data_IF_296494072435
#
_entry.id   IF_296494072435
#
_cell.length_a   1.000
_cell.length_b   1.000
_cell.length_c   1.000
_cell.angle_alpha   90.00
_cell.angle_beta   90.00
_cell.angle_gamma   90.00
#
_symmetry.space_group_name_H-M   'P 1'
#
loop_
_entity.id
_entity.type
_entity.pdbx_description
1 polymer ?
#
# COMPACT_ATOMS: atom_id res chain seq x y z
N UNK A 1 -15.75 1.16 -1.44
CA UNK A 1 -14.91 0.08 -1.15
C UNK A 1 -13.47 0.53 -2.04
N UNK A 2 -11.95 0.30 -1.17
CA UNK A 2 -11.13 0.52 -1.84
C UNK A 2 -10.40 -1.69 -1.57
N UNK A 3 -9.66 -1.76 -2.64
CA UNK A 3 -8.51 -3.00 -2.41
C UNK A 3 -7.05 -2.57 -1.96
N UNK A 4 -6.65 -2.90 -0.92
CA UNK A 4 -5.47 -3.17 -0.41
C UNK A 4 -4.54 -4.68 -0.47
N UNK A 5 -3.43 -4.53 -1.40
CA UNK A 5 -2.62 -5.46 -1.27
C UNK A 5 -1.90 -5.21 0.25
N UNK A 6 -1.78 -6.47 0.82
CA UNK A 6 -0.84 -6.66 2.34
C UNK A 6 0.09 -7.51 2.23
N UNK A 7 1.49 -7.08 1.85
CA UNK A 7 2.53 -7.79 2.11
C UNK A 7 3.43 -7.74 3.57
N UNK A 8 3.44 -8.98 3.65
CA UNK A 8 4.40 -9.48 4.79
C UNK A 8 5.69 -9.77 4.75
N UNK A 9 6.76 -9.66 5.32
CA UNK A 9 8.45 -9.69 5.40
C UNK A 9 8.38 -11.16 5.51
N UNK A 10 7.30 -11.78 6.17
CA UNK A 10 7.73 -13.36 6.06
C UNK A 10 7.99 -14.16 4.98
N UNK A 11 9.16 -15.00 5.45
CA UNK A 11 9.45 -15.82 4.10
C UNK A 11 8.10 -17.06 3.22
N UNK A 12 6.99 -16.65 4.28
CA UNK A 12 5.82 -17.42 3.76
C UNK A 12 4.96 -16.94 3.47
N UNK A 13 5.12 -15.15 3.39
CA UNK A 13 4.27 -14.42 3.09
C UNK A 13 3.34 -14.42 2.26
N UNK A 14 2.14 -13.94 2.26
CA UNK A 14 0.58 -14.19 1.22
C UNK A 14 0.87 -12.58 0.85
N UNK A 15 0.44 -12.79 -0.86
CA UNK A 15 0.24 -11.59 -1.31
C UNK A 15 -1.34 -11.18 -1.44
N UNK A 16 -2.08 -11.38 -0.69
CA UNK A 16 -3.39 -11.65 -0.33
C UNK A 16 -4.18 -9.70 -0.16
N UNK A 17 -5.13 -9.98 -0.66
CA UNK A 17 -5.79 -8.31 -1.11
C UNK A 17 -7.38 -8.48 -0.27
N UNK A 18 -7.24 -7.16 0.42
CA UNK A 18 -8.97 -6.98 1.45
C UNK A 18 -9.33 -6.08 0.85
N UNK A 19 -10.31 -6.38 1.43
CA UNK A 19 -11.88 -4.29 1.24
C UNK A 19 -11.50 -3.58 2.30
N UNK A 20 -11.35 -2.18 2.13
CA UNK A 20 -11.26 -1.57 3.35
C UNK A 20 -12.65 -0.35 2.59
N UNK A 21 -13.64 -0.09 3.74
CA UNK A 21 -14.06 1.44 3.41
C UNK A 21 -13.78 2.50 2.84
N UNK A 22 -14.18 3.51 2.60
CA UNK A 22 -13.04 4.99 1.96
C UNK A 22 -12.50 5.08 3.28
N UNK A 23 -13.66 5.44 4.52
CA UNK A 23 -12.93 5.78 5.56
C UNK A 23 -11.66 5.10 6.44
N UNK A 24 -11.87 3.67 6.36
CA UNK A 24 -10.96 2.97 6.71
C UNK A 24 -9.38 2.99 5.79
N UNK A 25 -9.50 3.00 4.48
CA UNK A 25 -8.64 3.45 3.67
C UNK A 25 -7.84 4.67 3.45
N UNK A 26 -8.81 5.52 4.13
CA UNK A 26 -7.97 6.99 4.11
C UNK A 26 -7.61 7.44 5.57
N UNK A 27 -7.74 6.13 6.49
CA UNK A 27 -7.36 6.36 8.03
C UNK A 27 -6.05 6.03 7.49
N UNK A 28 -5.79 4.47 6.68
CA UNK A 28 -4.38 3.91 6.60
C UNK A 28 -3.51 4.58 5.69
N UNK A 29 -4.11 5.63 4.69
CA UNK A 29 -2.93 6.20 3.64
C UNK A 29 -3.95 7.50 3.67
N UNK A 30 -3.56 8.16 4.27
CA UNK A 30 -3.96 10.02 5.04
C UNK A 30 -3.29 10.96 3.80
N UNK A 31 -2.33 10.25 3.05
CA UNK A 31 -1.68 11.48 2.05
C UNK A 31 -2.15 11.25 0.77
N UNK A 32 -2.73 12.62 0.15
CA UNK A 32 -3.25 12.78 -1.37
C UNK A 32 -1.89 12.26 -2.35
N UNK A 33 -2.65 10.85 -3.16
CA UNK A 33 -1.98 9.89 -3.69
C UNK A 33 -1.05 9.03 -2.95
N UNK A 34 -1.30 8.94 -1.43
CA UNK A 34 -0.22 7.20 -1.07
C UNK A 34 -0.86 6.36 -1.61
N UNK A 35 0.12 5.63 -2.61
CA UNK A 35 -0.05 4.13 -2.92
C UNK A 35 0.77 3.22 -1.67
N UNK A 36 1.43 3.51 -0.69
CA UNK A 36 2.24 2.71 -0.25
C UNK A 36 1.92 2.86 1.94
N UNK A 37 1.96 2.29 2.09
CA UNK A 37 1.82 2.52 3.63
C UNK A 37 2.93 1.21 4.29
N UNK A 38 3.56 1.64 5.49
CA UNK A 38 4.24 0.64 6.15
C UNK A 38 3.25 0.16 8.00
N UNK A 39 3.05 -0.89 8.38
CA UNK A 39 2.39 -1.19 9.52
C UNK A 39 2.73 -0.45 10.29
N UNK A 40 4.30 -0.55 10.56
CA UNK A 40 5.15 0.04 11.81
C UNK A 40 4.60 1.59 12.23
N UNK A 41 4.75 2.09 10.66
CA UNK A 41 3.91 3.32 10.83
C UNK A 41 3.01 3.66 11.27
N UNK A 42 1.98 3.45 10.44
CA UNK A 42 0.31 3.38 11.31
C UNK A 42 0.21 2.48 12.56
N UNK A 43 1.24 1.69 13.14
CA UNK A 43 1.14 1.41 14.67
C UNK A 43 1.52 2.17 15.45
N UNK A 44 2.34 3.29 14.65
CA UNK A 44 2.59 4.51 15.56
C UNK A 44 1.75 5.47 15.66
N UNK A 45 1.08 5.42 14.61
CA UNK A 45 0.31 7.22 14.53
C UNK A 45 -0.88 6.72 14.97
N UNK A 46 -1.84 5.33 15.26
CA UNK A 46 -2.58 4.99 15.74
C UNK A 46 -3.23 3.93 16.45
N UNK A 47 -1.63 4.01 17.26
CA UNK A 47 -1.84 2.57 18.00
C UNK A 47 -1.97 1.34 17.44
N UNK A 48 -0.94 -0.23 18.20
CA UNK A 48 -0.89 -1.08 18.05
C UNK A 48 -2.69 -2.25 17.46
N UNK A 49 -3.49 -1.31 18.22
CA UNK A 49 -4.68 -1.91 18.47
C UNK A 49 -5.92 -1.17 17.64
N UNK A 50 -5.16 -0.68 16.52
CA UNK A 50 -6.00 0.31 15.30
C UNK A 50 -7.59 -0.33 14.95
N UNK A 51 -8.69 -0.65 15.33
CA UNK A 51 -9.72 -1.23 15.21
C UNK A 51 -10.05 -1.22 13.47
N UNK A 52 -9.57 -0.30 12.60
CA UNK A 52 -9.62 -0.06 11.13
C UNK A 52 -9.33 -1.24 10.40
N UNK A 53 -7.47 -1.85 11.24
CA UNK A 53 -7.07 -3.12 10.51
C UNK A 53 -7.88 -4.30 10.86
N UNK A 54 -8.03 -4.44 12.12
CA UNK A 54 -9.41 -5.62 12.66
C UNK A 54 -10.60 -5.83 12.04
N UNK A 55 -11.04 -4.59 11.23
CA UNK A 55 -12.38 -4.66 10.48
C UNK A 55 -11.81 -4.94 9.02
N UNK A 56 -10.79 -5.21 8.56
CA UNK A 56 -10.34 -5.10 7.36
C UNK A 56 -9.85 -6.30 7.18
N UNK A 57 -9.76 -6.88 7.96
CA UNK A 57 -8.93 -8.49 8.00
C UNK A 57 -9.96 -9.43 7.77
N UNK A 58 -11.21 -9.25 8.35
CA UNK A 58 -12.30 -9.50 7.83
C UNK A 58 -13.32 -9.56 6.52
N UNK A 59 -12.13 -8.83 5.59
CA UNK A 59 -12.74 -8.34 4.52
C UNK A 59 -11.79 -9.02 3.35
N UNK A 60 -10.92 -10.75 3.47
CA UNK A 60 -10.18 -10.83 2.08
C UNK A 60 -11.44 -10.62 0.61
N UNK A 61 -10.68 -10.43 -0.34
CA UNK A 61 -11.84 -10.98 -1.78
C UNK A 61 -9.62 -11.43 -2.55
N UNK A 62 -10.92 -12.78 -3.65
CA UNK A 62 -10.01 -13.22 -4.31
C UNK A 62 -9.48 -12.10 -5.49
N UNK A 63 -7.88 -12.47 -5.91
CA UNK A 63 -7.23 -11.54 -6.92
C UNK A 63 -8.03 -11.56 -8.07
N UNK A 64 -8.89 -12.54 -8.84
CA UNK A 64 -9.71 -12.35 -10.16
C UNK A 64 -10.94 -11.43 -9.77
N UNK A 65 -11.24 -10.97 -8.37
CA UNK A 65 -12.60 -10.04 -7.97
C UNK A 65 -11.92 -8.62 -8.16
N UNK A 66 -11.17 -8.59 -7.10
CA UNK A 66 -10.54 -7.05 -6.99
C UNK A 66 -10.74 -5.73 -8.20
N UNK A 67 -10.29 -6.37 -9.18
CA UNK A 67 -10.73 -5.34 -10.31
C UNK A 67 -9.73 -3.89 -9.74
N UNK A 68 -8.20 -4.76 -9.92
CA UNK A 68 -7.23 -3.37 -9.39
C UNK A 68 -7.13 -2.98 -8.09
N UNK A 69 -5.94 -2.94 -7.73
CA UNK A 69 -5.32 -2.52 -6.41
C UNK A 69 -4.86 -0.93 -5.82
N UNK A 70 -5.31 -0.47 -5.05
CA UNK A 70 -6.06 1.20 -4.91
C UNK A 70 -4.41 1.73 -4.38
N UNK A 71 -4.01 0.08 -3.41
CA UNK A 71 -2.46 0.98 -2.09
C UNK A 71 -2.22 -0.40 -1.62
N UNK A 72 -0.69 -0.77 -1.24
CA UNK A 72 -0.49 -1.68 -0.72
C UNK A 72 0.40 -1.44 0.67
N UNK A 73 -0.31 -1.64 1.45
CA UNK A 73 0.73 -2.04 3.28
C UNK A 73 1.44 -3.43 3.23
N UNK A 74 2.78 -2.39 3.80
CA UNK A 74 3.56 -3.63 3.98
C UNK A 74 3.83 -3.67 5.57
N UNK A 75 3.92 -5.54 6.30
CA UNK A 75 4.33 -5.35 7.30
C UNK A 75 6.25 -6.19 7.42
N UNK A 76 6.92 -5.70 8.38
CA UNK A 76 8.25 -6.40 8.94
C UNK A 76 8.86 -5.49 7.86
N UNK A 77 8.66 -4.31 6.93
CA UNK A 77 10.01 -4.25 5.54
C UNK A 77 10.26 -2.79 6.82
N UNK A 78 10.53 -2.51 8.03
CA UNK A 78 11.28 -1.54 8.66
C UNK A 78 13.08 -1.81 8.06
N UNK A 79 13.75 -2.51 8.00
CA UNK A 79 14.64 -3.14 6.98
C UNK A 79 14.80 -3.03 5.67
N UNK A 80 13.89 -3.05 4.68
CA UNK A 80 13.87 -2.46 3.95
C UNK A 80 13.41 -0.88 3.46
N UNK A 81 13.46 -0.12 4.35
CA UNK A 81 12.26 1.00 4.06
C UNK A 81 13.02 2.05 3.15
N UNK A 82 14.59 1.87 3.36
CA UNK A 82 15.14 2.48 2.80
C UNK A 82 15.11 2.56 1.11
N UNK A 83 14.60 1.65 0.90
CA UNK A 83 14.74 1.03 -0.63
C UNK A 83 13.22 2.07 -1.06
N UNK A 84 12.56 2.61 -1.05
CA UNK A 84 10.80 2.72 -0.87
C UNK A 84 11.59 4.36 -1.21
N UNK A 85 10.54 5.48 -1.88
CA UNK A 85 10.12 6.41 -1.73
C UNK A 85 9.76 7.20 -0.87
N UNK A 86 10.30 7.98 0.52
CA UNK A 86 9.94 8.59 1.29
C UNK A 86 8.50 9.09 1.13
N UNK A 87 7.76 9.66 0.09
CA UNK A 87 6.78 10.16 -0.32
C UNK A 87 5.64 8.85 -0.23
N UNK A 88 6.28 7.64 0.02
CA UNK A 88 5.22 6.43 -0.06
C UNK A 88 4.20 6.57 -1.13
N UNK A 89 4.87 7.09 -2.01
CA UNK A 89 3.93 7.18 -3.98
C UNK A 89 4.67 6.25 -4.32
N UNK A 90 4.45 5.57 -5.67
CA UNK A 90 5.18 5.04 -6.30
C UNK A 90 5.48 5.37 -7.83
N UNK A 91 4.98 6.48 -8.04
CA UNK A 91 5.53 7.25 -9.11
C UNK A 91 6.18 8.08 -8.50
N UNK A 92 6.91 8.24 -7.47
CA UNK A 92 8.08 8.64 -6.71
C UNK A 92 9.54 7.61 -6.79
N UNK A 93 9.16 6.44 -7.49
CA UNK A 93 10.30 5.25 -7.25
C UNK A 93 11.49 6.40 -7.94
N UNK A 94 12.77 6.04 -7.39
CA UNK A 94 13.70 6.33 -8.15
C UNK A 94 14.31 5.72 -9.70
N UNK A 95 14.17 6.43 -10.74
CA UNK A 95 14.52 6.22 -11.92
C UNK A 95 14.98 4.63 -12.32
N UNK A 96 16.39 4.60 -12.00
CA UNK A 96 16.99 3.29 -11.87
C UNK A 96 16.27 1.87 -11.29
N UNK A 97 15.19 2.51 -9.95
CA UNK A 97 14.46 0.92 -9.43
C UNK A 97 13.37 0.78 -10.39
N UNK A 98 12.92 1.61 -11.61
CA UNK A 98 11.71 1.19 -12.09
C UNK A 98 11.89 1.00 -14.13
N UNK A 99 11.25 0.36 -14.74
CA UNK A 99 11.91 -0.12 -16.16
C UNK A 99 10.88 1.03 -16.97
N UNK A 100 11.69 0.99 -18.36
CA UNK A 100 11.30 2.02 -19.33
C UNK A 100 9.77 2.18 -19.46
N UNK A 101 9.11 1.29 -19.33
CA UNK A 101 7.76 1.08 -19.55
C UNK A 101 6.92 2.19 -18.33
N UNK A 102 7.10 1.36 -17.21
CA UNK A 102 6.77 2.49 -15.85
C UNK A 102 7.34 3.84 -16.05
N UNK A 103 8.25 4.05 -16.49
CA UNK A 103 8.74 5.57 -16.67
C UNK A 103 7.85 6.35 -17.32
N UNK A 104 8.06 5.89 -18.85
CA UNK A 104 6.98 6.20 -19.46
C UNK A 104 5.46 6.36 -19.13
N UNK A 105 4.59 5.69 -18.02
CA UNK A 105 3.16 5.79 -17.76
C UNK A 105 3.01 6.83 -16.67
N UNK A 106 4.26 7.09 -15.49
CA UNK A 106 4.32 7.98 -14.83
C UNK A 106 4.78 9.10 -15.24
N UNK A 107 5.10 9.55 -16.36
CA UNK A 107 5.37 10.40 -17.14
C UNK A 107 4.14 11.16 -17.73
N UNK A 108 3.13 10.00 -18.07
CA UNK A 108 1.89 10.91 -19.22
C UNK A 108 0.90 10.87 -17.93
N UNK A 109 0.50 10.74 -16.64
CA UNK A 109 0.16 10.75 -15.56
C UNK A 109 0.50 11.58 -14.97
N UNK A 110 1.65 12.66 -14.97
CA UNK A 110 1.95 14.21 -14.53
C UNK A 110 1.31 15.26 -15.04
N UNK A 111 0.88 15.18 -16.02
CA UNK A 111 0.30 16.41 -16.57
C UNK A 111 -1.17 16.10 -16.62
N UNK A 112 -1.78 15.69 -15.70
CA UNK A 112 -3.50 15.29 -15.13
C UNK A 112 -3.89 16.20 -13.94
#
# INVERSE_FOLDING_TARGET
>A
MKNIQIIDGANNCTFSIFQATDEEFFLIFPDPGQDIEFAEDLFTRLGEESRALDELWERPIPKPDANGIHSTLFYQFESKRYCFPATKRERDWHPASINSAQRRMYQSIKGS
#
